data_IF_751306787157
#
_entry.id   IF_751306787157
#
_cell.length_a   1.000
_cell.length_b   1.000
_cell.length_c   1.000
_cell.angle_alpha   90.00
_cell.angle_beta   90.00
_cell.angle_gamma   90.00
#
_symmetry.space_group_name_H-M   'P 1'
#
loop_
_entity.id
_entity.type
_entity.pdbx_description
1 polymer ?
#
# COMPACT_ATOMS: atom_id res chain seq x y z
N UNK A 1 1.17 -0.75 -10.09
CA UNK A 1 1.80 0.32 -9.65
C UNK A 1 2.98 0.37 -8.50
N UNK A 2 3.78 0.72 -8.12
CA UNK A 2 4.46 0.85 -7.05
C UNK A 2 5.30 2.39 -6.24
N UNK A 3 4.74 2.43 -5.10
CA UNK A 3 4.93 3.53 -4.65
C UNK A 3 6.25 3.14 -3.25
N UNK A 4 6.84 4.17 -3.61
CA UNK A 4 8.23 4.18 -2.72
C UNK A 4 7.73 5.27 -1.49
N UNK A 5 7.59 4.76 -0.58
CA UNK A 5 7.37 5.37 0.96
C UNK A 5 8.39 5.14 2.02
N UNK A 6 9.43 4.78 1.63
CA UNK A 6 10.43 4.26 2.08
C UNK A 6 10.76 5.70 2.67
N UNK A 7 10.90 5.71 4.05
CA UNK A 7 11.52 6.91 4.83
C UNK A 7 10.54 7.98 5.38
N UNK A 8 9.36 7.51 4.59
CA UNK A 8 7.89 8.13 5.26
C UNK A 8 7.85 7.57 6.59
N UNK A 9 6.27 8.17 7.58
CA UNK A 9 6.30 8.18 8.63
C UNK A 9 4.27 8.19 8.38
N UNK A 10 4.05 7.21 9.08
CA UNK A 10 2.08 7.82 8.90
C UNK A 10 2.02 8.77 9.86
N UNK A 11 1.05 9.46 8.93
CA UNK A 11 0.05 8.60 7.97
C UNK A 11 0.44 8.55 6.54
N UNK A 12 1.82 9.19 5.67
CA UNK A 12 2.12 9.46 4.63
C UNK A 12 1.85 8.29 3.28
N UNK A 13 2.33 7.22 4.28
CA UNK A 13 1.93 6.21 2.97
C UNK A 13 0.29 5.83 2.41
N UNK A 14 -0.44 6.26 3.85
CA UNK A 14 -1.75 6.01 3.53
C UNK A 14 -2.26 7.06 2.58
N UNK A 15 -1.68 8.22 2.84
CA UNK A 15 -1.96 9.68 2.14
C UNK A 15 -1.98 9.20 0.22
N UNK A 16 -0.44 8.47 0.20
CA UNK A 16 -0.08 8.17 -0.76
C UNK A 16 -0.83 7.25 -1.61
N UNK A 17 -0.84 6.30 -1.36
CA UNK A 17 -1.87 5.25 -1.64
C UNK A 17 -3.53 5.44 -1.95
N UNK A 18 -3.82 6.04 -1.26
CA UNK A 18 -5.31 6.44 -1.15
C UNK A 18 -5.16 7.52 -2.39
N UNK A 19 -4.23 8.38 -2.67
CA UNK A 19 -4.24 9.20 -3.82
C UNK A 19 -3.59 8.91 -4.59
N UNK A 20 -3.41 7.51 -5.36
CA UNK A 20 -2.51 6.91 -6.51
C UNK A 20 -3.40 5.55 -6.50
N UNK A 21 -4.42 5.11 -5.67
CA UNK A 21 -5.37 3.77 -5.66
C UNK A 21 -6.21 4.12 -7.17
N UNK A 22 -6.80 4.85 -7.37
CA UNK A 22 -7.26 5.48 -8.64
C UNK A 22 -6.26 5.34 -10.37
N UNK A 23 -4.96 5.28 -9.96
CA UNK A 23 -4.60 5.43 -10.99
C UNK A 23 -4.58 3.87 -11.96
N UNK A 24 -4.93 3.05 -11.27
CA UNK A 24 -4.42 1.26 -11.36
C UNK A 24 -6.06 1.03 -11.92
N UNK A 25 -6.43 0.07 -12.96
CA UNK A 25 -7.60 -0.23 -13.62
C UNK A 25 -7.98 -1.18 -12.37
N UNK A 26 -9.41 -1.20 -12.18
CA UNK A 26 -9.64 -2.05 -11.13
C UNK A 26 -9.46 -3.71 -11.75
N UNK A 27 -9.25 -4.34 -10.76
CA UNK A 27 -8.23 -5.56 -10.55
C UNK A 27 -6.93 -5.77 -10.76
N UNK A 28 -6.34 -4.60 -10.69
CA UNK A 28 -5.05 -4.03 -10.52
C UNK A 28 -4.54 -4.03 -9.35
N UNK A 29 -2.99 -4.12 -9.12
CA UNK A 29 -2.52 -3.70 -8.12
C UNK A 29 -1.82 -2.94 -7.64
N UNK A 30 -1.90 -2.21 -6.74
CA UNK A 30 -0.85 -1.05 -6.27
C UNK A 30 0.58 -1.34 -5.28
N UNK A 31 1.46 -1.59 -5.08
CA UNK A 31 2.59 -2.24 -3.93
C UNK A 31 3.39 -0.68 -3.48
N UNK A 32 2.80 -1.30 -2.11
CA UNK A 32 3.72 0.02 -1.49
C UNK A 32 4.93 -0.76 -0.56
N UNK A 33 5.99 0.40 -0.99
CA UNK A 33 7.52 0.00 0.35
C UNK A 33 7.36 0.79 0.95
N UNK A 34 7.10 0.59 2.23
CA UNK A 34 7.17 1.62 3.53
C UNK A 34 8.23 0.96 4.48
N UNK A 35 8.67 1.86 5.53
CA UNK A 35 9.75 0.58 6.26
C UNK A 35 9.19 1.30 7.71
N UNK A 36 8.33 2.47 8.22
CA UNK A 36 7.36 2.56 9.49
C UNK A 36 6.41 1.24 9.95
N UNK A 37 7.11 1.02 10.84
CA UNK A 37 6.30 -0.31 11.32
C UNK A 37 4.62 -0.20 11.87
N UNK A 38 4.23 0.95 11.26
CA UNK A 38 2.60 1.40 11.40
C UNK A 38 2.20 0.98 9.86
N UNK A 39 2.70 0.96 8.77
CA UNK A 39 2.21 1.22 7.33
C UNK A 39 1.45 -0.51 7.30
N UNK A 40 1.91 -1.45 7.74
CA UNK A 40 1.12 -2.81 7.41
C UNK A 40 -0.06 -2.69 8.24
N UNK A 41 0.02 -2.41 9.61
CA UNK A 41 -1.56 -2.38 10.01
C UNK A 41 -2.32 -1.25 9.30
N UNK A 42 -1.76 -0.07 9.02
CA UNK A 42 -2.74 1.06 8.77
C UNK A 42 -3.25 0.87 7.04
N UNK A 43 -2.55 0.41 6.42
CA UNK A 43 -2.83 -0.05 4.95
C UNK A 43 -3.86 -1.60 5.43
N UNK A 44 -3.90 -2.44 5.90
CA UNK A 44 -5.08 -3.45 5.93
C UNK A 44 -5.91 -2.41 6.87
N UNK A 45 -6.37 -1.55 7.33
CA UNK A 45 -6.81 -1.49 8.17
C UNK A 45 -7.68 -0.50 6.65
N UNK A 46 -7.04 -0.02 5.83
CA UNK A 46 -7.33 1.21 4.98
C UNK A 46 -7.84 0.31 3.92
N UNK A 47 -7.70 -0.30 3.57
CA UNK A 47 -8.25 -1.68 2.59
C UNK A 47 -9.61 -1.94 2.95
N UNK A 48 -10.00 -2.37 4.65
CA UNK A 48 -11.25 -3.04 4.65
C UNK A 48 -12.15 -1.59 5.15
N UNK A 49 -11.55 -0.16 5.17
CA UNK A 49 -12.48 0.72 5.07
C UNK A 49 -12.58 1.00 3.53
N UNK A 50 -12.14 1.23 2.76
CA UNK A 50 -12.42 1.28 1.39
C UNK A 50 -13.18 0.43 0.48
N UNK A 51 -12.90 -1.10 0.95
CA UNK A 51 -13.44 -1.65 -0.17
C UNK A 51 -12.58 -2.66 -0.72
N UNK A 52 -11.45 -2.37 -0.85
CA UNK A 52 -10.35 -2.90 -1.76
C UNK A 52 -9.23 -4.05 -0.88
N UNK A 53 -8.35 -4.79 -1.71
CA UNK A 53 -8.26 -6.29 -1.29
C UNK A 53 -6.82 -6.10 -0.67
N UNK A 54 -6.25 -6.28 0.52
CA UNK A 54 -5.05 -6.43 0.82
C UNK A 54 -4.19 -7.54 0.29
N UNK A 55 -4.00 -7.67 -0.93
CA UNK A 55 -3.19 -9.54 -1.89
C UNK A 55 -2.03 -10.18 -1.14
N UNK A 56 -1.73 -8.95 0.03
CA UNK A 56 -0.17 -9.77 0.55
C UNK A 56 0.65 -9.13 0.88
N UNK A 57 1.94 -9.37 1.48
CA UNK A 57 2.97 -8.86 1.83
C UNK A 57 4.01 -9.74 1.15
N UNK A 58 5.29 -8.73 1.11
CA UNK A 58 6.74 -9.43 0.67
C UNK A 58 7.75 -7.85 0.79
N UNK A 59 8.89 -8.01 0.14
CA UNK A 59 9.59 -7.57 0.46
C UNK A 59 10.59 -6.99 -1.04
N UNK A 60 10.95 -5.91 -1.00
CA UNK A 60 12.02 -5.03 -1.78
C UNK A 60 13.11 -5.59 -1.96
N UNK A 61 13.84 -5.53 -3.16
CA UNK A 61 15.62 -6.02 -2.85
C UNK A 61 16.17 -5.77 -1.93
N UNK A 62 16.31 -4.36 -1.37
CA UNK A 62 16.83 -4.09 -0.21
C UNK A 62 16.36 -4.40 1.19
N UNK A 63 14.87 -5.78 1.54
CA UNK A 63 14.77 -6.02 2.35
C UNK A 63 13.68 -5.18 2.89
N UNK A 64 12.92 -4.04 2.36
CA UNK A 64 12.12 -2.94 2.74
C UNK A 64 10.74 -3.80 2.96
N UNK A 65 9.79 -4.21 3.65
CA UNK A 65 8.39 -4.61 3.77
C UNK A 65 7.61 -3.48 2.60
N UNK A 66 7.00 -4.55 2.10
CA UNK A 66 6.12 -3.91 0.70
C UNK A 66 4.76 -4.58 0.90
N UNK A 67 3.81 -3.99 0.65
CA UNK A 67 2.49 -4.52 0.61
C UNK A 67 1.56 -4.26 -0.54
N UNK A 68 1.13 -5.03 -0.77
CA UNK A 68 0.18 -5.33 -2.30
C UNK A 68 -1.47 -4.68 -1.88
N UNK A 69 -2.07 -4.14 -2.82
CA UNK A 69 -3.10 -3.68 -2.12
C UNK A 69 -3.81 -3.88 -3.56
N UNK A 70 -5.41 -4.74 -4.34
CA UNK A 70 -5.92 -4.67 -5.15
C UNK A 70 -6.99 -3.56 -5.25
N UNK A 71 -7.12 -2.91 -6.13
CA UNK A 71 -8.34 -2.12 -6.94
C UNK A 71 -9.29 -3.30 -6.90
N UNK A 72 -10.79 -2.62 -5.97
CA UNK A 72 -11.65 -3.93 -6.19
C UNK A 72 -12.79 -2.75 -6.91
N UNK A 73 -12.58 -1.46 -6.73
CA UNK A 73 -14.12 -0.78 -7.24
C UNK A 73 -12.96 0.65 -7.92
#
# INVERSE_FOLDING_TARGET
MRLDCRGRRCPLPIIDLAKHIGDVAVGETVTVEADDPAAGPDIRAWCRMRGHEHAGDSRAPDGTPAYTVRRLH
#
